data_IF_122984560816
#
_entry.id   IF_122984560816
#
_cell.length_a   1.000
_cell.length_b   1.000
_cell.length_c   1.000
_cell.angle_alpha   90.00
_cell.angle_beta   90.00
_cell.angle_gamma   90.00
#
_symmetry.space_group_name_H-M   'P 1'
#
loop_
_entity.id
_entity.type
_entity.pdbx_description
1 polymer ?
#
# COMPACT_ATOMS: atom_id res chain seq x y z
N UNK A 1 -18.90 2.98 -1.75
CA UNK A 1 -17.41 3.00 -0.84
C UNK A 1 -16.61 2.94 -1.75
N UNK A 2 -15.77 3.94 -2.39
CA UNK A 2 -14.77 4.31 -3.47
C UNK A 2 -13.24 3.34 -2.84
N UNK A 3 -12.72 3.49 -3.88
CA UNK A 3 -11.44 2.47 -3.88
C UNK A 3 -10.32 2.94 -2.87
N UNK A 4 -10.35 3.79 -2.43
CA UNK A 4 -9.47 4.87 -1.59
C UNK A 4 -9.64 4.59 -0.43
N UNK A 5 -11.44 4.58 0.10
CA UNK A 5 -12.25 4.41 1.23
C UNK A 5 -11.99 2.95 1.48
N UNK A 6 -12.02 1.78 0.06
CA UNK A 6 -11.89 0.62 0.80
C UNK A 6 -10.35 -0.20 1.40
N UNK A 7 -9.75 0.85 0.35
CA UNK A 7 -8.13 0.66 0.63
C UNK A 7 -7.72 0.97 2.48
N UNK A 8 -8.51 2.31 2.79
CA UNK A 8 -7.81 2.75 4.06
C UNK A 8 -8.57 1.94 5.30
N UNK A 9 -10.30 1.43 4.98
CA UNK A 9 -10.78 0.43 5.52
C UNK A 9 -10.18 -1.04 5.64
N UNK A 10 -9.21 -1.27 4.93
CA UNK A 10 -8.78 -3.14 5.24
C UNK A 10 -7.32 -2.38 5.79
N UNK A 11 -6.44 -1.40 5.51
CA UNK A 11 -5.64 -1.20 6.45
C UNK A 11 -6.17 -1.14 8.08
N UNK A 12 -6.84 -0.50 8.55
CA UNK A 12 -7.32 -0.09 9.94
C UNK A 12 -8.37 -1.83 9.83
N UNK A 13 -8.42 -2.37 9.40
CA UNK A 13 -8.82 -3.71 9.72
C UNK A 13 -8.21 -4.45 9.98
N UNK A 14 -6.61 -4.81 9.43
CA UNK A 14 -5.33 -5.21 9.94
C UNK A 14 -4.51 -4.93 10.84
N UNK A 15 -5.16 -3.52 11.64
CA UNK A 15 -4.59 -2.74 12.92
C UNK A 15 -3.24 -2.15 12.20
N UNK A 16 -3.17 -1.81 10.78
CA UNK A 16 -2.19 -0.68 9.96
C UNK A 16 -2.45 0.44 10.42
N UNK A 17 -1.74 0.94 11.62
CA UNK A 17 -1.45 2.67 11.82
C UNK A 17 -0.83 3.52 11.48
N UNK A 18 -1.14 4.31 10.17
CA UNK A 18 -0.10 5.15 9.22
C UNK A 18 -0.40 6.28 10.37
N UNK A 19 0.93 6.29 10.27
CA UNK A 19 1.43 7.80 11.17
C UNK A 19 1.40 8.82 9.99
N UNK A 20 1.33 8.51 8.45
CA UNK A 20 1.17 9.69 7.73
C UNK A 20 0.02 9.70 7.10
N UNK A 21 -0.07 11.00 6.26
CA UNK A 21 -1.39 11.38 6.49
C UNK A 21 -1.87 9.95 5.22
N UNK A 22 -4.28 10.28 5.39
CA UNK A 22 -4.60 9.10 4.53
C UNK A 22 -4.40 9.33 3.39
N UNK A 23 -4.09 10.51 2.93
CA UNK A 23 -4.13 10.87 1.25
C UNK A 23 -2.63 10.50 0.60
N UNK A 24 -1.13 10.81 1.44
CA UNK A 24 -0.18 10.63 1.02
C UNK A 24 -0.18 9.01 0.82
N UNK A 25 -1.03 7.87 2.05
CA UNK A 25 -0.76 6.29 2.28
C UNK A 25 -1.64 5.93 0.36
N UNK A 26 -2.70 6.46 0.08
CA UNK A 26 -3.79 6.57 -0.93
C UNK A 26 -2.91 6.73 -2.14
N UNK A 27 -2.27 7.68 -2.65
CA UNK A 27 -1.53 8.11 -3.44
C UNK A 27 -0.15 7.50 -3.66
N UNK A 28 0.60 6.55 -2.36
CA UNK A 28 1.31 5.62 -2.77
C UNK A 28 0.58 4.38 -3.10
N UNK A 29 -0.45 3.93 -2.62
CA UNK A 29 -1.47 2.64 -2.95
C UNK A 29 -1.57 2.68 -4.63
N UNK A 30 -1.95 3.68 -5.03
CA UNK A 30 -2.35 3.92 -6.12
C UNK A 30 -0.63 3.79 -7.12
N UNK A 31 0.76 4.29 -7.01
CA UNK A 31 1.60 3.89 -7.15
C UNK A 31 2.17 2.31 -7.31
N UNK A 32 1.65 1.49 -6.01
CA UNK A 32 2.10 0.24 -6.14
C UNK A 32 1.61 -0.47 -7.28
N UNK A 33 0.35 -0.40 -8.02
CA UNK A 33 -0.13 -1.02 -8.95
C UNK A 33 0.87 -0.39 -10.22
N UNK A 34 1.38 1.10 -10.50
CA UNK A 34 1.93 1.22 -11.80
C UNK A 34 3.47 0.61 -11.63
N UNK A 35 3.84 0.67 -10.12
CA UNK A 35 5.10 -0.16 -10.22
C UNK A 35 5.09 -2.04 -10.60
N UNK A 36 4.06 -2.20 -10.09
CA UNK A 36 3.73 -3.75 -10.49
C UNK A 36 3.62 -4.12 -11.87
N UNK A 37 2.72 -3.16 -12.65
CA UNK A 37 3.20 -3.30 -13.58
C UNK A 37 3.98 -2.87 -14.76
N UNK A 38 4.88 -1.94 -14.19
CA UNK A 38 6.81 -2.18 -14.44
C UNK A 38 7.37 -3.36 -14.40
N UNK A 39 6.98 -3.87 -13.75
CA UNK A 39 7.78 -4.82 -13.74
C UNK A 39 8.96 -5.33 -12.30
N UNK A 40 8.47 -3.98 -11.15
CA UNK A 40 8.97 -4.04 -10.15
C UNK A 40 8.44 -4.97 -9.27
N UNK A 41 9.40 -5.87 -8.47
CA UNK A 41 9.10 -6.60 -7.88
C UNK A 41 8.29 -6.21 -6.23
N UNK A 42 7.45 -6.70 -5.65
CA UNK A 42 6.68 -6.93 -4.69
C UNK A 42 7.72 -6.46 -3.56
N UNK A 43 9.11 -6.86 -3.09
CA UNK A 43 9.63 -6.43 -2.25
C UNK A 43 10.49 -5.23 -2.22
N UNK A 44 10.92 -4.74 -4.18
CA UNK A 44 10.96 -3.21 -4.18
C UNK A 44 9.99 -2.26 -3.64
N UNK A 45 9.00 -2.43 -3.89
CA UNK A 45 7.52 -1.72 -3.66
C UNK A 45 7.43 -1.96 -2.34
N UNK A 46 7.35 -2.41 -1.18
CA UNK A 46 7.75 -2.93 0.26
C UNK A 46 8.67 -1.80 0.42
N UNK A 47 10.10 -1.99 0.04
CA UNK A 47 11.29 -1.29 0.36
C UNK A 47 10.99 0.18 0.64
N UNK A 48 10.20 0.72 -0.36
CA UNK A 48 10.17 2.02 -0.92
C UNK A 48 9.28 2.39 0.04
N UNK A 49 7.78 1.60 0.68
CA UNK A 49 6.90 2.40 1.60
C UNK A 49 7.51 2.23 2.73
N UNK A 50 8.36 1.28 3.23
CA UNK A 50 9.25 1.32 4.65
C UNK A 50 10.07 2.72 4.41
N UNK A 51 10.75 3.03 3.27
CA UNK A 51 11.88 4.16 3.70
C UNK A 51 11.13 5.41 3.38
N UNK A 52 9.58 5.44 2.68
CA UNK A 52 8.73 6.67 3.24
C UNK A 52 7.90 7.11 4.49
N UNK A 53 8.22 5.72 5.14
CA UNK A 53 7.16 5.25 6.57
C UNK A 53 7.79 4.33 7.36
N UNK A 54 9.16 5.24 7.90
CA UNK A 54 9.64 4.45 9.09
C UNK A 54 9.28 3.51 10.25
N UNK A 55 8.12 4.38 10.36
CA UNK A 55 7.35 3.97 11.51
C UNK A 55 6.85 2.58 11.16
N UNK A 56 6.48 2.06 9.80
CA UNK A 56 5.74 0.39 9.09
C UNK A 56 6.90 -0.17 9.43
N UNK A 57 7.00 -1.41 9.90
CA UNK A 57 7.62 -2.95 9.98
C UNK A 57 7.51 -3.21 8.40
N UNK A 58 8.70 -4.13 7.73
CA UNK A 58 8.27 -4.60 6.59
C UNK A 58 7.29 -5.76 6.62
N UNK A 59 6.70 -6.00 7.39
CA UNK A 59 5.64 -6.99 7.35
C UNK A 59 4.61 -6.52 6.80
N UNK A 60 4.10 -5.32 7.98
CA UNK A 60 2.95 -4.37 7.57
C UNK A 60 3.06 -3.21 6.28
N UNK A 61 4.18 -3.00 5.91
CA UNK A 61 4.17 -2.49 4.24
C UNK A 61 4.21 -4.06 3.29
N UNK A 62 4.29 -4.67 3.40
CA UNK A 62 3.60 -6.19 2.62
C UNK A 62 2.51 -6.01 2.53
N UNK A 63 1.39 -6.04 3.41
CA UNK A 63 0.46 -6.29 3.86
C UNK A 63 -0.02 -5.20 3.23
N UNK A 64 0.16 -3.91 3.51
CA UNK A 64 -0.02 -2.59 2.40
C UNK A 64 -0.14 -3.06 1.14
N UNK A 65 1.08 -3.42 0.76
CA UNK A 65 1.00 -3.31 -0.92
C UNK A 65 0.54 -4.26 -1.45
N UNK A 66 0.01 -5.67 -0.64
CA UNK A 66 -1.27 -6.66 -1.10
C UNK A 66 -2.55 -5.61 -0.96
N UNK A 67 -2.98 -5.07 0.01
CA UNK A 67 -4.01 -4.83 -0.25
C UNK A 67 -4.42 -3.87 -1.07
N UNK A 68 -3.11 -3.15 -1.14
CA UNK A 68 -3.26 -1.99 -2.71
C UNK A 68 -3.43 -2.74 -4.28
N UNK A 69 -2.84 -3.58 -3.96
CA UNK A 69 -3.21 -4.58 -4.83
C UNK A 69 -4.54 -5.00 -5.28
N UNK A 70 -5.22 -5.84 -4.47
CA UNK A 70 -6.19 -6.23 -4.35
C UNK A 70 -7.20 -4.91 -4.99
N UNK A 71 -7.32 -3.86 -4.21
CA UNK A 71 -7.73 -2.78 -4.61
C UNK A 71 -7.82 -1.91 -5.47
N UNK A 72 -6.49 -1.92 -6.25
CA UNK A 72 -6.15 -1.01 -7.04
C UNK A 72 -5.97 -1.64 -8.55
N UNK A 73 -5.68 -2.85 -8.20
CA UNK A 73 -5.17 -3.59 -9.39
C UNK A 73 -5.35 -4.80 -9.30
N UNK A 74 -6.65 -5.45 -9.43
CA UNK A 74 -7.09 -6.99 -8.83
C UNK A 74 -7.28 -7.74 -10.39
N UNK A 75 -6.42 -7.12 -11.37
CA UNK A 75 -6.00 -8.26 -12.69
C UNK A 75 -4.84 -7.95 -12.89
N UNK A 76 -3.85 -7.42 -12.01
CA UNK A 76 -2.26 -7.62 -11.82
C UNK A 76 -2.20 -9.13 -11.33
#
# INVERSE_FOLDING_TARGET
>A
MDKDGRFLWLLSSEGIELSRSTDVAVNDAHRVCSRLERGESEEQVVADIVEGSPDLTPDTAADFADIAREVFCPEI
#
